data_IF_458882616394
#
_entry.id   IF_458882616394
#
_cell.length_a   1.000
_cell.length_b   1.000
_cell.length_c   1.000
_cell.angle_alpha   90.00
_cell.angle_beta   90.00
_cell.angle_gamma   90.00
#
_symmetry.space_group_name_H-M   'P 1'
#
loop_
_entity.id
_entity.type
_entity.pdbx_description
1 polymer ?
#
# COMPACT_ATOMS: atom_id res chain seq x y z
N UNK A 1 -8.22 12.96 -12.57
CA UNK A 1 -7.38 13.00 -13.87
C UNK A 1 -5.41 13.04 -13.09
N UNK A 2 -5.07 11.72 -13.18
CA UNK A 2 -3.47 11.79 -13.01
C UNK A 2 -2.91 12.57 -13.67
N UNK A 3 -3.12 13.02 -14.97
CA UNK A 3 -2.00 13.60 -15.89
C UNK A 3 -2.55 14.88 -15.79
N UNK A 4 -3.77 15.30 -15.41
CA UNK A 4 -4.02 16.72 -15.08
C UNK A 4 -4.18 17.10 -13.80
N UNK A 5 -3.20 16.83 -12.91
CA UNK A 5 -3.57 17.23 -11.75
C UNK A 5 -4.82 17.81 -11.09
N UNK A 6 -5.72 16.74 -10.98
CA UNK A 6 -7.17 17.14 -10.73
C UNK A 6 -7.70 16.37 -10.11
N UNK A 7 -8.37 16.25 -8.77
CA UNK A 7 -9.28 15.78 -8.23
C UNK A 7 -10.59 15.82 -8.25
N UNK A 8 -11.88 14.84 -7.85
CA UNK A 8 -12.96 15.47 -7.11
C UNK A 8 -13.11 14.78 -5.51
N UNK A 9 -13.57 14.96 -5.25
CA UNK A 9 -13.78 15.57 -3.65
C UNK A 9 -14.93 14.60 -3.63
N UNK A 10 -15.72 14.13 -2.18
CA UNK A 10 -16.49 12.74 -1.91
C UNK A 10 -17.99 14.09 -1.81
N UNK A 11 -17.44 15.04 -1.55
CA UNK A 11 -18.49 16.22 -1.46
C UNK A 11 -18.53 16.92 -3.56
N UNK A 12 -18.30 16.40 -4.39
CA UNK A 12 -18.29 16.76 -5.86
C UNK A 12 -17.48 18.08 -5.90
N UNK A 13 -16.89 18.79 -5.15
CA UNK A 13 -15.73 19.57 -5.50
C UNK A 13 -14.89 18.88 -6.08
N UNK A 14 -14.42 20.17 -7.11
CA UNK A 14 -12.88 19.97 -7.51
C UNK A 14 -11.86 20.38 -7.04
N UNK A 15 -10.42 19.59 -6.95
CA UNK A 15 -9.01 19.97 -6.23
C UNK A 15 -8.14 19.86 -6.74
N UNK A 16 -7.17 20.64 -7.11
CA UNK A 16 -5.81 20.58 -8.06
C UNK A 16 -5.38 19.50 -6.55
N UNK A 17 -4.68 18.50 -7.28
CA UNK A 17 -3.35 17.68 -6.97
C UNK A 17 -2.33 17.36 -7.75
N UNK A 18 -1.03 17.69 -7.18
CA UNK A 18 0.45 16.86 -7.70
C UNK A 18 -0.11 15.49 -8.91
N UNK A 19 0.31 16.18 -9.96
CA UNK A 19 0.20 15.14 -10.82
C UNK A 19 1.19 13.60 -10.50
N UNK A 20 0.29 12.39 -10.82
CA UNK A 20 0.71 10.95 -10.16
C UNK A 20 0.71 10.71 -9.37
N UNK A 21 -0.57 11.70 -8.46
CA UNK A 21 -1.36 11.41 -6.92
C UNK A 21 -1.82 9.97 -7.73
N UNK A 22 -1.84 9.38 -6.60
CA UNK A 22 -2.87 7.90 -6.31
C UNK A 22 -3.38 8.27 -5.32
N UNK A 23 -4.90 7.12 -5.24
CA UNK A 23 -5.69 6.95 -4.41
C UNK A 23 -5.08 5.76 -3.79
N UNK A 24 -5.79 5.51 -2.68
CA UNK A 24 -5.25 4.08 -2.17
C UNK A 24 -5.27 2.59 -2.75
N UNK A 25 -6.21 2.40 -3.13
CA UNK A 25 -6.39 1.30 -4.51
C UNK A 25 -5.30 1.40 -5.43
N UNK A 26 -5.29 2.75 -5.96
CA UNK A 26 -4.72 3.03 -7.41
C UNK A 26 -2.69 2.89 -7.14
N UNK A 27 -2.29 3.09 -5.54
CA UNK A 27 -0.97 2.85 -5.18
C UNK A 27 -1.00 1.41 -5.20
N UNK A 28 -1.66 0.41 -4.32
CA UNK A 28 -1.50 -0.87 -4.37
C UNK A 28 -0.54 -1.31 -5.72
N UNK A 29 -2.10 -0.91 -7.08
CA UNK A 29 -1.62 -1.84 -8.30
C UNK A 29 -0.42 -1.07 -8.56
N UNK A 30 -0.28 0.45 -8.55
CA UNK A 30 1.03 0.94 -8.74
C UNK A 30 2.75 0.11 -8.36
N UNK A 31 2.10 -0.35 -6.89
CA UNK A 31 3.65 -0.54 -6.47
C UNK A 31 4.22 -1.91 -7.30
N UNK A 32 2.99 -2.60 -7.97
CA UNK A 32 3.75 -3.66 -8.85
C UNK A 32 4.76 -3.25 -10.12
N UNK A 33 4.70 -1.93 -10.56
CA UNK A 33 5.78 -1.35 -10.94
C UNK A 33 7.28 -1.17 -10.30
N UNK A 34 7.05 -0.64 -8.97
CA UNK A 34 8.42 0.08 -8.26
C UNK A 34 9.30 -0.92 -8.13
N UNK A 35 10.83 -0.44 -8.07
CA UNK A 35 12.02 -1.65 -7.39
C UNK A 35 11.18 -1.13 -6.06
N UNK A 36 10.49 -2.34 -5.23
CA UNK A 36 10.61 -2.00 -3.90
C UNK A 36 11.83 -2.79 -3.36
N UNK A 37 12.78 -3.29 -3.80
CA UNK A 37 14.00 -3.59 -3.27
C UNK A 37 15.44 -2.50 -2.82
N UNK A 38 14.83 -1.17 -3.46
CA UNK A 38 15.89 -0.47 -3.61
C UNK A 38 15.89 0.05 -1.97
N UNK A 39 17.44 0.68 -1.62
CA UNK A 39 17.72 1.02 -0.37
C UNK A 39 17.02 2.34 -0.03
N UNK A 40 16.82 3.23 -1.21
CA UNK A 40 16.38 4.39 -1.43
C UNK A 40 15.01 4.16 -0.98
N UNK A 41 13.97 4.80 -0.24
CA UNK A 41 12.20 4.56 -0.42
C UNK A 41 11.80 4.94 -1.31
N UNK A 42 10.51 4.36 -1.92
CA UNK A 42 10.18 4.67 -3.16
C UNK A 42 9.14 6.29 -2.52
N UNK A 43 8.44 6.88 -3.39
CA UNK A 43 8.12 8.28 -2.31
C UNK A 43 7.13 8.63 -3.88
N UNK A 44 5.27 8.52 -3.42
CA UNK A 44 4.30 9.17 -4.44
C UNK A 44 3.39 10.18 -3.71
N UNK A 45 3.15 10.43 -4.36
CA UNK A 45 1.80 11.17 -3.62
C UNK A 45 0.34 10.54 -3.69
N UNK A 46 -0.35 10.48 -2.52
CA UNK A 46 -1.44 9.63 -2.39
C UNK A 46 -2.30 10.94 -1.72
N UNK A 47 -3.85 10.72 -2.12
CA UNK A 47 -4.89 11.23 -1.73
C UNK A 47 -5.22 10.80 -0.94
N UNK A 48 -5.43 10.98 0.40
CA UNK A 48 -6.64 10.69 1.84
C UNK A 48 -7.15 11.60 2.38
N UNK A 49 -8.10 11.42 2.97
CA UNK A 49 -8.94 12.79 3.23
C UNK A 49 -9.21 13.90 2.54
N UNK A 50 -9.27 13.89 1.40
CA UNK A 50 -9.10 15.07 0.25
C UNK A 50 -8.10 15.68 0.79
N UNK A 51 -6.96 15.27 0.93
CA UNK A 51 -5.52 15.89 1.07
C UNK A 51 -4.33 15.12 0.65
N UNK A 52 -3.25 15.78 -0.44
CA UNK A 52 -2.57 15.18 -1.44
C UNK A 52 -1.26 14.94 0.20
N UNK A 53 -0.64 13.91 0.50
CA UNK A 53 0.46 13.38 1.52
C UNK A 53 0.85 12.30 0.32
N UNK A 54 2.89 12.80 0.76
CA UNK A 54 3.89 11.97 0.44
C UNK A 54 3.59 10.48 0.97
N UNK A 55 3.46 9.61 0.33
CA UNK A 55 3.91 8.07 0.90
C UNK A 55 5.22 7.60 0.70
N UNK A 56 5.69 7.56 1.76
CA UNK A 56 6.93 6.60 1.43
C UNK A 56 6.92 4.97 1.68
N UNK A 57 7.39 4.38 0.89
CA UNK A 57 7.38 2.87 0.94
C UNK A 57 8.79 2.45 0.85
N UNK A 58 9.27 1.84 1.91
CA UNK A 58 10.38 1.46 2.75
C UNK A 58 10.69 0.07 2.74
N UNK A 59 11.42 -0.51 2.03
CA UNK A 59 12.02 -2.05 2.33
C UNK A 59 12.56 -2.57 3.34
N UNK A 60 11.68 -3.53 4.37
CA UNK A 60 12.13 -4.07 5.49
C UNK A 60 13.22 -5.52 5.16
N UNK A 61 12.63 -6.24 5.10
CA UNK A 61 13.19 -7.51 5.15
C UNK A 61 12.17 -8.47 4.03
N UNK A 62 12.94 -9.49 3.18
CA UNK A 62 12.05 -10.72 2.57
C UNK A 62 11.85 -11.45 3.86
N UNK A 63 10.79 -12.03 3.69
CA UNK A 63 10.41 -13.36 4.73
C UNK A 63 9.28 -14.25 4.33
N UNK A 64 9.21 -15.79 4.56
CA UNK A 64 8.00 -16.55 4.03
C UNK A 64 6.65 -16.12 4.82
N UNK A 65 5.98 -16.00 4.91
CA UNK A 65 4.26 -15.78 5.57
C UNK A 65 3.58 -16.81 5.10
N UNK A 66 2.63 -17.57 6.76
CA UNK A 66 1.77 -18.13 5.85
C UNK A 66 0.36 -17.66 5.74
N UNK A 67 -0.55 -17.84 4.61
CA UNK A 67 -1.11 -17.36 4.26
C UNK A 67 -2.59 -18.52 3.45
N UNK A 68 -3.68 -18.56 3.85
CA UNK A 68 -4.49 -19.50 3.74
C UNK A 68 -3.59 -21.04 3.45
N UNK A 69 -3.11 -21.15 5.06
CA UNK A 69 -2.27 -22.59 4.86
C UNK A 69 -1.42 -22.62 3.73
N UNK A 70 -0.99 -22.07 2.88
CA UNK A 70 0.02 -21.94 2.16
C UNK A 70 1.88 -20.92 2.56
N UNK A 71 2.85 -21.71 2.43
CA UNK A 71 4.07 -20.59 2.67
C UNK A 71 4.14 -19.92 1.51
N UNK A 72 4.50 -18.42 1.86
CA UNK A 72 4.43 -17.14 0.50
C UNK A 72 5.20 -16.99 0.83
N UNK A 73 6.59 -16.71 -0.15
CA UNK A 73 7.76 -16.04 0.05
C UNK A 73 7.35 -14.79 -0.03
N UNK A 74 7.64 -13.27 0.40
CA UNK A 74 6.73 -12.34 -0.11
C UNK A 74 8.14 -11.06 0.37
N UNK A 75 7.96 -9.38 0.21
CA UNK A 75 8.44 -8.52 0.67
C UNK A 75 8.00 -7.91 1.86
N UNK A 76 8.61 -7.65 3.10
CA UNK A 76 7.72 -6.55 3.86
C UNK A 76 8.22 -4.86 3.61
N UNK A 77 6.99 -4.15 3.84
CA UNK A 77 7.29 -2.78 3.24
C UNK A 77 6.63 -2.25 4.81
N UNK A 78 7.09 -1.23 5.32
CA UNK A 78 7.14 0.17 6.03
C UNK A 78 6.51 0.87 4.91
N UNK A 79 5.23 2.03 5.30
CA UNK A 79 4.39 2.68 4.85
C UNK A 79 3.95 3.98 6.03
N UNK A 80 4.95 5.02 5.26
CA UNK A 80 4.73 6.19 6.31
C UNK A 80 4.13 7.17 5.64
N UNK A 81 3.85 8.18 6.09
CA UNK A 81 3.58 10.12 5.11
C UNK A 81 4.32 10.83 5.82
N UNK A 82 4.17 11.92 5.06
CA UNK A 82 5.02 12.88 5.63
C UNK A 82 3.90 13.89 6.54
N UNK A 83 3.56 13.47 7.65
CA UNK A 83 2.77 14.02 8.45
C UNK A 83 2.93 13.75 9.79
N UNK A 84 2.81 14.56 10.71
CA UNK A 84 4.09 14.55 12.11
C UNK A 84 3.32 13.29 12.59
N UNK A 85 2.28 12.51 12.23
CA UNK A 85 1.91 10.77 12.41
C UNK A 85 2.01 9.96 11.65
N UNK A 86 2.91 10.50 10.59
CA UNK A 86 2.51 9.12 9.63
C UNK A 86 3.30 8.14 9.97
N UNK A 87 3.65 7.45 10.75
CA UNK A 87 4.31 6.10 11.10
C UNK A 87 3.61 5.95 12.33
N UNK A 88 2.23 6.61 12.93
CA UNK A 88 2.03 6.13 14.23
C UNK A 88 1.07 5.39 14.06
N UNK A 89 0.48 4.29 13.25
CA UNK A 89 0.17 2.89 13.59
C UNK A 89 0.90 1.97 12.56
N UNK A 90 2.26 2.50 12.62
CA UNK A 90 3.13 1.33 12.41
C UNK A 90 2.73 0.64 11.08
N UNK A 91 2.50 1.08 9.66
CA UNK A 91 1.26 0.24 8.84
C UNK A 91 2.87 -1.05 7.94
N UNK A 92 2.49 -2.04 7.76
CA UNK A 92 3.16 -2.63 7.21
C UNK A 92 2.31 -3.28 6.25
N UNK A 93 3.01 -3.50 4.81
CA UNK A 93 2.67 -4.33 3.56
C UNK A 93 3.29 -5.56 3.14
N UNK A 94 2.84 -6.06 3.42
CA UNK A 94 3.39 -7.40 2.30
C UNK A 94 3.42 -8.16 0.73
N UNK A 95 4.04 -7.59 0.10
CA UNK A 95 3.77 -8.18 -1.25
C UNK A 95 4.27 -9.51 -1.59
N UNK A 96 3.93 -10.29 -2.18
CA UNK A 96 4.73 -11.40 -3.36
C UNK A 96 6.21 -10.93 -3.45
N UNK A 97 7.28 -12.09 -3.23
CA UNK A 97 8.29 -11.69 -3.84
C UNK A 97 8.30 -12.65 -5.46
N UNK A 98 7.65 -12.27 -6.04
CA UNK A 98 7.84 -12.68 -7.43
C UNK A 98 7.53 -11.38 -8.30
N UNK A 99 7.59 -11.46 -9.56
CA UNK A 99 7.39 -10.18 -10.68
C UNK A 99 5.91 -9.44 -10.72
N UNK A 100 4.87 -10.23 -9.54
CA UNK A 100 3.76 -10.08 -9.54
C UNK A 100 3.13 -9.25 -8.66
N UNK A 101 4.16 -9.22 -7.65
CA UNK A 101 4.05 -8.27 -6.25
C UNK A 101 2.85 -8.02 -5.80
N UNK A 102 1.93 -9.10 -5.94
CA UNK A 102 0.85 -9.37 -5.45
C UNK A 102 0.45 -8.73 -4.11
N UNK A 103 -0.14 -8.03 -3.69
CA UNK A 103 -0.56 -7.60 -2.19
C UNK A 103 -0.65 -8.53 -1.68
N UNK A 104 -0.33 -9.21 -0.51
CA UNK A 104 -0.39 -10.28 0.48
C UNK A 104 -1.83 -10.07 1.74
N UNK A 105 -0.98 -8.94 2.68
CA UNK A 105 -1.43 -8.71 3.88
C UNK A 105 -1.09 -6.91 4.14
N UNK A 106 -1.82 -6.35 4.83
CA UNK A 106 -1.70 -5.49 5.68
C UNK A 106 -1.74 -5.31 7.23
N UNK A 107 -0.91 -5.33 8.09
CA UNK A 107 -0.72 -4.85 9.06
C UNK A 107 -0.64 -3.37 9.84
N UNK A 108 -1.45 -3.23 10.68
CA UNK A 108 -1.16 -1.98 11.81
C UNK A 108 -1.48 -2.25 12.80
N UNK A 109 -1.19 -1.50 13.70
CA UNK A 109 -1.13 -1.15 15.53
C UNK A 109 -1.52 0.22 15.54
N UNK A 110 -2.98 -0.19 16.48
CA UNK A 110 -4.25 1.14 16.06
C UNK A 110 -4.17 1.24 17.68
N UNK A 111 -4.54 2.98 18.10
CA UNK A 111 -4.80 2.46 19.28
C UNK A 111 -5.78 1.11 20.05
N UNK A 112 -6.57 0.48 19.21
CA UNK A 112 -7.74 -0.32 19.99
C UNK A 112 -6.63 -1.75 19.87
N UNK A 113 -5.65 -1.98 19.28
CA UNK A 113 -4.91 -3.26 19.75
C UNK A 113 -4.01 -3.01 18.07
N UNK A 114 -3.91 -4.01 17.62
CA UNK A 114 -3.19 -4.89 16.04
C UNK A 114 -4.19 -5.12 15.05
N UNK A 115 -4.33 -4.95 13.98
CA UNK A 115 -5.21 -5.17 13.08
C UNK A 115 -4.67 -5.95 11.80
N UNK A 116 -5.16 -6.64 11.14
CA UNK A 116 -4.11 -7.47 9.55
C UNK A 116 -5.68 -7.83 8.96
N UNK A 117 -5.66 -7.91 7.71
CA UNK A 117 -5.97 -8.25 6.27
C UNK A 117 -5.18 -8.89 5.97
N UNK A 118 -5.61 -10.06 5.48
CA UNK A 118 -4.99 -10.92 4.37
C UNK A 118 -5.48 -11.47 3.11
N UNK A 119 -4.74 -11.19 2.02
CA UNK A 119 -5.56 -11.80 0.87
C UNK A 119 -6.20 -13.17 1.14
N UNK A 120 -7.40 -13.03 0.65
CA UNK A 120 -8.24 -14.66 0.73
C UNK A 120 -8.10 -15.03 -0.24
N UNK A 121 -7.57 -17.06 -0.08
CA UNK A 121 -7.02 -17.67 -0.83
C UNK A 121 -8.12 -18.81 -1.28
N UNK A 122 -9.22 -18.68 -1.76
CA UNK A 122 -10.89 -19.72 -1.68
C UNK A 122 -9.88 -20.61 -2.83
N UNK A 123 -10.42 -22.35 -2.48
CA UNK A 123 -10.39 -23.28 -3.13
C UNK A 123 -11.83 -23.10 -4.29
N UNK A 124 -11.35 -23.69 -5.79
CA UNK A 124 -12.22 -23.13 -6.20
C UNK A 124 -13.00 -25.14 -6.52
N UNK A 125 -14.07 -24.66 -5.89
CA UNK A 125 -14.84 -26.19 -6.05
C UNK A 125 -15.10 -26.50 -7.39
N UNK A 126 -14.35 -27.10 -8.32
CA UNK A 126 -14.85 -28.10 -9.58
C UNK A 126 -16.49 -28.70 -9.13
N UNK A 127 -17.25 -27.79 -9.44
CA UNK A 127 -18.52 -29.22 -10.32
C UNK A 127 -18.00 -30.16 -10.98
#
# INVERSE_FOLDING_TARGET
DQDRGNATAENGARMDVPVGTYDLLSVFYALRSFNLRSPKPNAVSLLVNNRPRTLFITFLKRETIELGGQQISALQLSLTTDDAQGDRNALRLWVSDDQRRLPLRIAATTPNGKVRADLAILPIVRQ
#
